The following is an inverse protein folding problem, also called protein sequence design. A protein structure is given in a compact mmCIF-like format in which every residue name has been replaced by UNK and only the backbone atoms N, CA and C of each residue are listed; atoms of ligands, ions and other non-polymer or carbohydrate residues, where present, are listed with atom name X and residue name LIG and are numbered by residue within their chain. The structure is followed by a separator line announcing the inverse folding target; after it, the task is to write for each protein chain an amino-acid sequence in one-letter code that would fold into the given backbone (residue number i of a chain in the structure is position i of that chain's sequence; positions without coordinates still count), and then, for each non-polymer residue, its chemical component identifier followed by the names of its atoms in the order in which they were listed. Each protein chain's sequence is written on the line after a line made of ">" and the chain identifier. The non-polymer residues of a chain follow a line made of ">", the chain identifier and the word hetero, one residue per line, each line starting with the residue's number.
data_IF_273211875671
#
_entry.id   IF_273211875671
#
_cell.length_a   1.000
_cell.length_b   1.000
_cell.length_c   1.000
_cell.angle_alpha   90.00
_cell.angle_beta   90.00
_cell.angle_gamma   90.00
#
_symmetry.space_group_name_H-M   'P 1'
#
loop_
_entity.id
_entity.type
_entity.pdbx_description
1 polymer ?
#
# COMPACT_ATOMS: atom_id res chain seq x y z
N UNK A 1 -9.91 3.50 -9.87
CA UNK A 1 -8.90 2.35 -10.11
C UNK A 1 -7.97 1.95 -10.48
N UNK A 2 -7.39 1.94 -9.46
CA UNK A 2 -6.19 1.07 -9.00
C UNK A 2 -5.55 0.04 -9.40
N UNK A 3 -4.97 0.28 -10.33
CA UNK A 3 -4.55 -1.24 -11.21
C UNK A 3 -3.22 -1.89 -10.49
N UNK A 4 -3.52 -3.09 -10.71
CA UNK A 4 -2.67 -4.09 -9.94
C UNK A 4 -1.31 -4.43 -11.14
N UNK A 5 -0.52 -4.30 -10.42
CA UNK A 5 1.06 -4.47 -11.58
C UNK A 5 1.96 -5.13 -11.08
N UNK A 6 2.30 -6.28 -11.88
CA UNK A 6 3.61 -7.05 -11.58
C UNK A 6 5.09 -6.06 -11.66
N UNK A 7 6.05 -6.36 -10.68
CA UNK A 7 7.11 -5.71 -10.69
C UNK A 7 7.45 -5.40 -12.09
N UNK A 8 7.33 -6.11 -13.27
CA UNK A 8 7.59 -6.03 -14.69
C UNK A 8 7.03 -5.09 -15.58
N UNK A 9 5.91 -5.03 -15.08
CA UNK A 9 4.75 -4.23 -15.83
C UNK A 9 4.22 -2.42 -14.97
N UNK A 10 5.18 -2.88 -13.90
CA UNK A 10 5.36 -1.79 -12.99
C UNK A 10 6.44 -0.36 -13.50
N UNK A 11 7.84 -1.55 -14.07
CA UNK A 11 8.52 -0.72 -14.71
C UNK A 11 8.35 -0.52 -15.84
N UNK A 12 7.60 -1.11 -16.95
CA UNK A 12 7.19 -1.04 -17.94
C UNK A 12 6.56 0.65 -18.06
N UNK A 13 5.91 0.74 -17.14
CA UNK A 13 4.43 1.62 -16.60
C UNK A 13 5.65 3.20 -16.20
N UNK A 14 6.64 2.82 -15.44
CA UNK A 14 7.65 3.88 -14.94
C UNK A 14 8.71 4.24 -16.18
N UNK A 15 9.27 3.29 -17.54
CA UNK A 15 9.31 4.20 -18.67
C UNK A 15 8.95 4.45 -19.42
N UNK A 16 7.59 4.04 -19.40
CA UNK A 16 6.05 4.69 -20.74
C UNK A 16 6.06 6.14 -20.06
N UNK A 17 6.00 6.35 -18.87
CA UNK A 17 6.04 7.77 -18.39
C UNK A 17 7.66 8.60 -18.39
N UNK A 18 8.28 8.06 -18.41
CA UNK A 18 9.52 8.85 -18.40
C UNK A 18 10.01 9.09 -17.37
N UNK A 19 9.63 8.47 -16.07
CA UNK A 19 10.31 8.88 -15.00
C UNK A 19 11.64 9.02 -15.25
N UNK A 20 12.30 10.15 -14.71
CA UNK A 20 14.10 10.48 -14.19
C UNK A 20 13.63 10.83 -12.37
N UNK A 21 15.01 10.51 -12.29
CA UNK A 21 16.00 9.30 -12.68
C UNK A 21 15.36 7.84 -12.94
N UNK A 22 15.67 7.03 -13.63
CA UNK A 22 15.26 5.70 -13.72
C UNK A 22 16.29 4.77 -13.81
N UNK A 23 15.97 4.08 -12.58
CA UNK A 23 16.90 2.84 -12.01
C UNK A 23 16.02 1.94 -12.22
N UNK A 24 16.87 1.01 -13.20
CA UNK A 24 15.84 -0.06 -14.13
C UNK A 24 17.11 -1.49 -14.27
N UNK A 25 17.56 -1.98 -13.05
CA UNK A 25 18.54 -2.81 -13.33
C UNK A 25 17.88 -3.82 -12.69
N UNK A 26 18.48 -5.73 -13.43
CA UNK A 26 17.78 -6.92 -12.29
C UNK A 26 18.03 -6.69 -11.05
N UNK A 27 19.34 -6.20 -10.22
CA UNK A 27 19.26 -6.20 -9.01
C UNK A 27 18.24 -5.61 -8.68
N UNK A 28 17.87 -4.31 -8.90
CA UNK A 28 16.74 -2.95 -8.14
C UNK A 28 15.74 -3.68 -8.53
N UNK A 29 15.12 -4.56 -9.77
CA UNK A 29 13.74 -5.10 -9.83
C UNK A 29 13.43 -6.39 -8.47
N UNK A 30 15.09 -6.98 -8.57
CA UNK A 30 14.68 -8.10 -7.53
C UNK A 30 14.73 -7.47 -6.06
N UNK A 31 14.86 -6.10 -5.64
CA UNK A 31 15.20 -5.58 -4.73
C UNK A 31 13.49 -4.98 -4.31
N UNK A 32 12.87 -4.49 -5.01
CA UNK A 32 11.68 -3.84 -5.18
C UNK A 32 10.65 -5.19 -4.98
N UNK A 33 10.64 -6.68 -5.88
CA UNK A 33 10.11 -7.56 -5.84
C UNK A 33 10.20 -8.09 -4.15
N UNK A 34 11.27 -8.30 -3.73
CA UNK A 34 11.88 -8.33 -2.12
C UNK A 34 10.58 -8.27 -0.99
N UNK A 35 11.24 -5.90 -1.66
CA UNK A 35 10.32 -5.30 -0.78
C UNK A 35 8.81 -5.14 -0.80
N UNK A 36 8.45 -5.53 -1.80
CA UNK A 36 6.80 -5.59 -1.99
C UNK A 36 6.11 -6.75 -1.12
N UNK A 37 6.86 -7.94 -1.90
CA UNK A 37 6.54 -9.31 -1.06
C UNK A 37 6.43 -9.12 0.56
N UNK A 38 7.50 -8.20 0.92
CA UNK A 38 7.73 -8.63 2.65
C UNK A 38 6.72 -7.36 3.12
N UNK A 39 6.68 -5.85 2.43
CA UNK A 39 5.25 -5.24 2.13
C UNK A 39 4.01 -5.72 3.01
N UNK A 40 4.01 -6.29 1.34
CA UNK A 40 2.27 -7.15 1.40
C UNK A 40 2.21 -8.77 1.58
N UNK A 41 2.89 -8.98 2.56
CA UNK A 41 3.23 -10.88 2.56
C UNK A 41 1.68 -11.23 3.01
N UNK A 42 1.03 -10.28 3.80
CA UNK A 42 -0.51 -10.77 4.28
C UNK A 42 -1.56 -10.47 3.14
N UNK A 43 -1.30 -10.08 2.09
CA UNK A 43 -2.69 -9.92 0.64
C UNK A 43 -2.84 -11.01 0.02
N UNK A 44 -4.43 -10.89 -0.55
CA UNK A 44 -4.65 -12.28 -0.81
C UNK A 44 -4.16 -12.66 -2.19
N UNK A 45 -3.32 -11.71 -3.18
CA UNK A 45 -2.87 -12.27 -3.92
C UNK A 45 -1.39 -11.04 -4.03
N UNK A 46 -0.68 -12.20 -4.49
CA UNK A 46 1.02 -11.97 -3.73
C UNK A 46 1.98 -11.95 -5.08
N UNK A 47 1.58 -11.75 -6.62
CA UNK A 47 1.96 -11.49 -7.57
C UNK A 47 1.79 -10.42 -8.54
N UNK A 48 0.64 -9.43 -8.07
CA UNK A 48 0.12 -8.27 -8.65
C UNK A 48 0.49 -7.21 -7.68
N UNK A 49 0.58 -6.04 -7.39
CA UNK A 49 1.11 -5.39 -6.46
C UNK A 49 -0.03 -4.03 -6.57
N UNK A 50 -0.77 -3.22 -5.69
CA UNK A 50 -1.30 -1.72 -5.98
C UNK A 50 0.05 -0.74 -6.37
N UNK A 51 -0.58 -0.24 -7.35
CA UNK A 51 0.50 0.64 -7.68
C UNK A 51 1.20 1.30 -6.81
N UNK A 52 0.51 1.90 -5.93
CA UNK A 52 1.05 2.75 -4.51
C UNK A 52 2.33 2.03 -3.47
N UNK A 53 1.99 0.57 -3.50
CA UNK A 53 2.60 -0.54 -2.91
C UNK A 53 4.12 -0.62 -3.42
N UNK A 54 3.89 -0.68 -4.59
CA UNK A 54 4.97 -1.04 -5.23
C UNK A 54 6.11 0.78 -6.01
N UNK A 55 5.46 1.48 -6.36
CA UNK A 55 6.15 2.95 -5.62
C UNK A 55 6.79 2.98 -4.59
N UNK A 56 6.10 2.68 -3.38
CA UNK A 56 6.65 2.73 -1.70
C UNK A 56 7.72 1.57 -2.23
N UNK A 57 7.77 0.79 -2.80
CA UNK A 57 8.79 -0.64 -2.42
C UNK A 57 10.03 -0.03 -3.39
N UNK A 58 9.55 0.75 -4.84
CA UNK A 58 10.74 1.06 -5.39
C UNK A 58 11.45 2.41 -4.92
N UNK A 59 10.96 3.46 -4.11
CA UNK A 59 11.03 4.46 -3.17
C UNK A 59 12.18 4.01 -1.99
N UNK A 60 11.75 3.07 -1.56
CA UNK A 60 12.35 2.24 -0.34
C UNK A 60 13.68 1.67 -1.39
N UNK A 61 14.04 0.54 -2.20
CA UNK A 61 14.67 0.25 -2.73
C UNK A 61 16.15 1.47 -3.34
N UNK A 62 15.22 2.29 -3.78
CA UNK A 62 16.39 3.49 -4.29
C UNK A 62 16.97 4.17 -3.51
N UNK A 63 16.32 4.13 -2.21
CA UNK A 63 16.72 4.82 -0.97
C UNK A 63 18.14 4.18 -0.29
N UNK A 64 17.52 2.79 -0.42
CA UNK A 64 18.74 1.65 0.17
C UNK A 64 20.22 1.70 -0.78
N UNK A 65 20.04 2.07 -1.92
CA UNK A 65 21.13 2.22 -3.33
C UNK A 65 22.18 2.92 -2.30
N UNK A 66 23.72 2.32 -2.19
CA UNK A 66 25.05 2.97 -1.62
C UNK A 66 24.92 4.74 -2.68
N UNK A 67 24.90 4.79 -3.73
CA UNK A 67 24.61 5.74 -4.72
C UNK A 67 23.60 6.60 -4.70
N UNK A 68 22.72 7.00 -3.51
CA UNK A 68 21.42 7.50 -3.53
C UNK A 68 22.06 9.30 -3.65
N UNK A 69 23.11 9.67 -2.92
CA UNK A 69 23.50 10.65 -3.25
C UNK A 69 23.86 11.50 -4.85
N UNK A 70 24.11 10.43 -6.03
CA UNK A 70 24.37 10.76 -7.00
C UNK A 70 22.88 10.37 -7.69
N UNK A 71 21.92 9.89 -7.27
CA UNK A 71 20.52 9.87 -7.50
C UNK A 71 19.93 11.51 -7.14
N UNK A 72 20.36 11.83 -6.29
CA UNK A 72 19.88 12.72 -5.96
C UNK A 72 19.89 13.90 -6.48
N UNK A 73 21.09 14.15 -6.91
CA UNK A 73 21.87 14.85 -7.92
C UNK A 73 21.70 15.19 -9.19
N UNK A 74 20.64 13.78 -10.15
CA UNK A 74 20.13 13.86 -11.25
C UNK A 74 18.88 13.74 -10.80
N UNK A 75 18.01 14.40 -9.96
CA UNK A 75 16.97 14.61 -9.83
C UNK A 75 16.05 14.07 -9.25
N UNK A 76 16.84 12.77 -8.42
CA UNK A 76 15.45 11.97 -7.53
C UNK A 76 15.26 12.67 -6.15
N UNK A 77 14.23 13.01 -6.02
CA UNK A 77 13.59 13.38 -5.09
C UNK A 77 13.48 12.49 -3.76
N UNK A 78 13.46 11.61 -4.16
CA UNK A 78 12.83 10.54 -2.82
C UNK A 78 11.23 10.72 -2.75
N UNK A 79 11.11 10.32 -4.17
CA UNK A 79 9.47 9.83 -4.26
C UNK A 79 9.30 9.43 -5.38
N UNK A 80 8.51 8.83 -5.64
CA UNK A 80 8.00 8.16 -7.10
C UNK A 80 6.54 8.16 -7.01
N UNK A 81 5.50 8.56 -7.74
CA UNK A 81 4.44 8.90 -8.61
C UNK A 81 3.74 8.84 -10.13
N UNK A 82 3.73 7.74 -10.12
CA UNK A 82 3.06 7.20 -11.33
C UNK A 82 1.73 7.66 -12.13
N UNK A 83 0.64 8.42 -11.35
CA UNK A 83 -0.38 8.26 -11.06
C UNK A 83 -1.10 9.87 -10.14
N UNK A 84 -0.07 10.71 -10.18
CA UNK A 84 -0.42 11.83 -9.03
C UNK A 84 -1.43 11.44 -7.66
N UNK A 85 -1.04 9.87 -7.28
CA UNK A 85 -1.57 9.80 -5.87
C UNK A 85 -1.16 10.28 -4.77
N UNK A 86 -1.92 10.74 -3.87
CA UNK A 86 -1.55 10.50 -2.36
C UNK A 86 -0.62 9.43 -2.00
N UNK A 87 0.59 9.77 -1.25
CA UNK A 87 1.01 8.12 -0.81
C UNK A 87 0.78 7.35 0.01
N UNK A 88 -0.98 7.12 0.48
CA UNK A 88 -1.45 7.14 1.33
C UNK A 88 -3.04 7.22 0.76
N UNK A 89 -4.35 6.02 1.18
CA UNK A 89 -5.46 6.33 1.02
C UNK A 89 -6.34 6.51 1.85
N UNK A 90 -7.29 7.73 1.63
CA UNK A 90 -8.45 7.37 2.72
C UNK A 90 -9.55 5.93 2.67
N UNK A 91 -10.45 5.50 3.37
CA UNK A 91 -11.03 4.70 3.04
C UNK A 91 -11.83 4.28 2.45
N UNK A 92 -12.28 4.98 2.16
CA UNK A 92 -13.44 5.22 0.84
C UNK A 92 -12.90 5.28 -0.61
N UNK A 93 -11.68 5.81 -1.02
CA UNK A 93 -10.49 5.63 -2.16
C UNK A 93 -10.13 3.50 -2.13
N UNK A 94 -9.79 3.71 -0.63
CA UNK A 94 -9.11 2.25 -0.38
C UNK A 94 -10.24 1.16 -0.62
N UNK A 95 -11.58 1.22 -0.07
CA UNK A 95 -12.63 0.04 -0.79
C UNK A 95 -13.10 0.37 -2.00
N UNK A 96 -13.01 1.68 -2.80
CA UNK A 96 -13.55 1.92 -4.00
C UNK A 96 -12.58 1.18 -5.38
N UNK A 97 -11.60 1.53 -4.88
CA UNK A 97 -10.96 0.38 -5.56
C UNK A 97 -10.12 -0.71 -5.45
N UNK A 98 -9.76 -1.58 -4.16
CA UNK A 98 -9.65 -2.82 -4.00
C UNK A 98 -10.93 -3.48 -3.16
N UNK A 99 -12.21 -3.58 -3.20
CA UNK A 99 -13.18 -3.74 -2.81
C UNK A 99 -13.55 -5.18 -3.66
N UNK A 100 -13.81 -4.99 -4.90
CA UNK A 100 -14.10 -5.86 -5.90
C UNK A 100 -12.81 -7.17 -6.34
N UNK A 101 -11.67 -6.33 -5.80
CA UNK A 101 -10.42 -7.10 -6.37
C UNK A 101 -9.91 -8.50 -5.21
N UNK A 102 -10.32 -7.28 -4.32
CA UNK A 102 -10.10 -8.67 -2.78
C UNK A 102 -11.18 -9.12 -2.20
N UNK A 103 -12.51 -8.88 -2.91
CA UNK A 103 -13.90 -9.37 -2.52
C UNK A 103 -13.98 -9.18 -0.81
N UNK A 104 -13.87 -7.41 -0.82
CA UNK A 104 -13.72 -6.81 1.27
C UNK A 104 -14.80 -6.99 1.70
N UNK A 105 -15.65 -7.12 2.18
CA UNK A 105 -16.62 -7.16 3.69
C UNK A 105 -16.93 -5.48 3.55
N UNK A 106 -17.10 -4.73 2.89
CA UNK A 106 -17.44 -3.11 2.88
C UNK A 106 -18.58 -2.88 3.42
N UNK A 107 -18.69 -3.15 4.77
CA UNK A 107 -19.66 -2.41 5.75
C UNK A 107 -19.29 -1.49 6.71
N UNK A 108 -20.58 -0.47 7.24
CA UNK A 108 -20.32 0.75 8.24
C UNK A 108 -19.58 0.16 9.28
N UNK A 109 -20.54 -1.14 9.79
CA UNK A 109 -19.71 -1.80 11.14
C UNK A 109 -17.89 -1.76 11.22
N UNK A 110 -17.62 -2.66 9.51
CA UNK A 110 -16.35 -3.05 9.90
C UNK A 110 -15.56 -1.88 9.48
N UNK A 111 -15.58 -0.56 8.48
CA UNK A 111 -15.25 0.46 8.55
C UNK A 111 -14.91 1.72 9.75
N UNK A 112 -16.28 1.42 10.65
CA UNK A 112 -15.81 1.81 12.04
C UNK A 112 -15.10 1.08 13.01
N UNK A 113 -14.70 -0.53 12.79
CA UNK A 113 -13.60 -1.16 13.79
C UNK A 113 -12.41 -0.42 12.89
N UNK A 114 -12.12 -0.44 11.88
CA UNK A 114 -10.80 -0.40 11.27
C UNK A 114 -10.41 0.85 11.55
N UNK A 115 -11.17 2.35 11.84
CA UNK A 115 -11.52 3.71 12.39
C UNK A 115 -10.60 3.53 13.21
N UNK A 116 -10.90 2.88 14.51
CA UNK A 116 -10.86 2.20 15.76
C UNK A 116 -9.33 1.81 15.96
N UNK A 117 -9.09 1.06 15.20
CA UNK A 117 -7.61 0.55 14.91
C UNK A 117 -6.53 1.34 14.16
N UNK A 118 -6.67 2.73 13.40
CA UNK A 118 -5.97 2.87 12.84
C UNK A 118 -5.86 4.57 13.60
N UNK A 119 -4.47 5.03 13.10
CA UNK A 119 -3.91 6.03 14.02
C UNK A 119 -5.32 7.20 13.24
N UNK A 120 -5.08 7.99 14.23
CA UNK A 120 -5.87 9.50 13.95
C UNK A 120 -5.39 10.73 12.61
N UNK A 121 -5.40 9.93 11.57
CA UNK A 121 -5.70 10.39 10.12
C UNK A 121 -6.80 10.23 9.11
N UNK A 122 -6.67 11.07 8.09
CA UNK A 122 -7.53 10.74 7.09
C UNK A 122 -7.21 9.78 5.78
N UNK A 123 -5.91 10.04 5.58
CA UNK A 123 -5.55 8.64 4.83
C UNK A 123 -4.41 8.09 5.45
N UNK A 124 -4.13 6.39 4.81
CA UNK A 124 -3.13 5.53 5.21
C UNK A 124 -2.80 4.61 4.31
N UNK A 125 -1.21 4.13 4.73
CA UNK A 125 -0.84 3.15 2.89
C UNK A 125 -1.53 1.98 3.03
N UNK A 126 -1.68 1.41 2.06
CA UNK A 126 -2.59 0.71 1.84
C UNK A 126 -2.36 -0.90 3.05
N UNK A 127 -0.97 -1.19 2.74
CA UNK A 127 -0.66 -2.36 4.14
C UNK A 127 -1.38 -2.61 5.55
N UNK A 128 -1.43 -1.27 5.76
CA UNK A 128 -1.73 -0.51 7.54
C UNK A 128 -3.71 -1.00 7.30
N UNK A 129 -3.71 -0.11 5.85
CA UNK A 129 -5.82 -0.44 6.08
C UNK A 129 -6.27 -2.09 6.07
N UNK A 130 -5.13 -2.64 5.07
CA UNK A 130 -5.10 -4.20 5.04
C UNK A 130 -5.12 -4.95 6.54
N UNK A 131 -4.10 -4.49 6.98
CA UNK A 131 -4.00 -5.11 8.28
C UNK A 131 -5.47 -4.59 9.51
N UNK A 132 -5.75 -3.48 9.17
CA UNK A 132 -7.00 -3.01 9.87
C UNK A 132 -8.41 -3.46 9.10
N UNK A 133 -8.67 -4.23 8.70
CA UNK A 133 -9.46 -4.39 7.73
C UNK A 133 -9.43 -6.01 8.33
N UNK A 134 -8.20 -6.90 7.94
CA UNK A 134 -7.80 -8.36 8.51
C UNK A 134 -9.00 -8.40 9.94
N UNK A 135 -8.53 -7.33 10.99
CA UNK A 135 -8.63 -6.99 12.79
C UNK A 135 -10.07 -7.27 12.50
N UNK A 136 -10.59 -5.87 11.67
CA UNK A 136 -12.17 -5.43 11.92
C UNK A 136 -12.96 -7.20 11.46
N UNK A 137 -12.78 -7.81 10.52
CA UNK A 137 -13.19 -8.79 10.09
C UNK A 137 -13.56 -10.37 10.87
N UNK A 138 -12.20 -10.32 11.24
CA UNK A 138 -11.55 -11.68 12.78
C UNK A 138 -13.00 -11.25 13.73
N UNK A 139 -13.08 -9.97 14.29
CA UNK A 139 -13.67 -9.56 15.35
C UNK A 139 -15.03 -10.34 15.77
N UNK A 140 -15.30 -11.26 16.54
CA UNK A 140 -16.52 -11.95 16.27
C UNK A 140 -17.65 -10.85 17.08
N UNK A 141 -19.17 -11.22 16.40
CA UNK A 141 -19.80 -10.09 16.72
C UNK A 141 -20.41 -9.95 18.16
N UNK A 142 -19.58 -10.65 19.26
CA UNK A 142 -20.20 -10.30 20.43
C UNK A 142 -19.07 -9.66 21.49
N UNK A 143 -17.98 -8.74 20.66
CA UNK A 143 -16.91 -7.71 21.91
C UNK A 143 -17.37 -6.27 22.16
N UNK A 144 -18.92 -5.70 21.58
CA UNK A 144 -19.08 -4.72 21.95
C UNK A 144 -20.04 -4.90 23.12
N UNK A 145 -20.84 -5.87 23.11
CA UNK A 145 -21.55 -6.21 24.56
C UNK A 145 -20.46 -6.00 25.77
N UNK A 146 -19.20 -6.64 25.98
CA UNK A 146 -18.63 -5.87 27.26
C UNK A 146 -18.26 -4.79 27.41
N UNK A 147 -18.01 -3.30 26.19
CA UNK A 147 -17.98 -2.46 26.67
C UNK A 147 -18.94 -1.83 27.46
N UNK A 148 -20.36 -2.07 27.33
CA UNK A 148 -21.69 -1.67 27.43
C UNK A 148 -21.94 -1.99 28.80
N UNK A 149 -21.33 -3.42 29.73
CA UNK A 149 -22.28 -3.58 30.63
C UNK A 149 -20.70 -3.80 32.10
N UNK A 150 -19.83 -3.27 31.89
CA UNK A 150 -18.91 -2.77 32.31
C UNK A 150 -18.22 -1.36 33.08
N UNK A 151 -19.82 -0.57 33.67
CA UNK A 151 -20.15 0.67 34.10
C UNK A 151 -21.33 0.35 34.97
N UNK A 152 -20.72 -0.38 36.11
CA UNK A 152 -21.61 0.00 37.63
C UNK A 152 -20.81 -0.08 38.40
#
# INVERSE_FOLDING_TARGET
>A
MADRLTVQEFFEALRAQKISPLVDTPAVRASVDACVRTRCASYPIQERWPVLDLESAYQQTLNELPDVQDLVRDGYTGTVNLRGYDGTYTMDEWFGDFGGQWVLNDTPHVRATMLELLPAASTWPSPRLWEAYKNATRTPRGSWLRRLIGRQ
#
